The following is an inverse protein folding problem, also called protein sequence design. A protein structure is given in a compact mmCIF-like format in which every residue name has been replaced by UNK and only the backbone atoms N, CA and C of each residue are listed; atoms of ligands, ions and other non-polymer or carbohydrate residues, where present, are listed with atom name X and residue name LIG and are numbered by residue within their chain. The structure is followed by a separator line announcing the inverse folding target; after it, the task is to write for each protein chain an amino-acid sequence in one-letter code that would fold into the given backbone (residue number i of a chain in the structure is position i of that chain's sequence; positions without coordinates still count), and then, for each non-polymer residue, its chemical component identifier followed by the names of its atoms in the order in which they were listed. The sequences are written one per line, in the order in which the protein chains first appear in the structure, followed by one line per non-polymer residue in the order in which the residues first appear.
data_IF_815942760967
#
_entry.id   IF_815942760967
#
_cell.length_a   1.000
_cell.length_b   1.000
_cell.length_c   1.000
_cell.angle_alpha   90.00
_cell.angle_beta   90.00
_cell.angle_gamma   90.00
#
_symmetry.space_group_name_H-M   'P 1'
#
loop_
_entity.id
_entity.type
_entity.pdbx_description
1 polymer ?
#
# COMPACT_ATOMS: atom_id res chain seq x y z
N UNK A 1 32.71 2.78 15.56
CA UNK A 1 33.18 3.51 16.81
C UNK A 1 32.59 2.27 17.74
N UNK A 2 33.86 2.10 18.94
CA UNK A 2 33.63 1.38 19.84
C UNK A 2 33.85 2.25 20.76
N UNK A 3 32.96 2.60 21.78
CA UNK A 3 33.01 3.38 23.20
C UNK A 3 33.83 2.72 24.32
N UNK A 4 34.25 2.64 25.17
CA UNK A 4 34.76 2.03 26.97
C UNK A 4 34.53 3.40 27.22
N UNK A 5 34.43 2.81 29.18
CA UNK A 5 34.27 3.49 30.11
C UNK A 5 34.81 3.43 31.10
N UNK A 6 35.63 4.41 31.80
CA UNK A 6 36.20 4.14 32.99
C UNK A 6 35.43 4.23 34.62
N UNK A 7 35.57 3.60 35.34
CA UNK A 7 34.85 3.59 36.46
C UNK A 7 36.51 3.18 37.34
N UNK A 8 36.56 3.97 38.57
CA UNK A 8 36.91 3.93 39.54
C UNK A 8 38.50 3.32 39.27
N UNK A 9 39.47 4.29 38.69
CA UNK A 9 40.33 4.31 37.83
C UNK A 9 41.11 3.08 37.13
N UNK A 10 40.12 2.27 36.30
CA UNK A 10 39.89 0.92 35.42
C UNK A 10 39.12 1.41 34.21
N UNK A 11 40.13 1.07 32.87
CA UNK A 11 39.70 1.39 31.48
C UNK A 11 38.75 0.00 31.30
N UNK A 12 37.53 0.16 31.12
CA UNK A 12 36.66 -1.09 30.95
C UNK A 12 36.58 -0.86 29.27
N UNK A 13 36.34 -2.21 28.47
CA UNK A 13 36.41 -2.27 27.23
C UNK A 13 35.68 -3.58 27.08
N UNK A 14 34.20 -3.76 26.89
CA UNK A 14 33.23 -4.39 26.97
C UNK A 14 33.17 -5.13 27.88
N UNK A 15 32.93 -4.84 29.21
CA UNK A 15 32.98 -5.75 30.31
C UNK A 15 34.31 -6.20 31.04
N UNK A 16 35.57 -5.61 30.28
CA UNK A 16 36.75 -6.02 30.72
C UNK A 16 37.73 -5.06 31.37
N UNK A 17 38.69 -5.31 32.50
CA UNK A 17 39.37 -4.37 32.66
C UNK A 17 40.71 -4.68 31.20
N UNK A 18 40.66 -3.25 30.53
CA UNK A 18 42.02 -3.79 29.99
C UNK A 18 43.36 -2.76 30.53
N UNK A 19 43.26 -1.82 31.51
CA UNK A 19 44.58 -1.03 31.88
C UNK A 19 44.00 -0.79 33.50
N UNK A 20 44.96 -0.63 34.85
CA UNK A 20 44.47 -0.48 35.95
C UNK A 20 45.94 0.99 36.33
N UNK A 21 45.46 1.95 36.69
CA UNK A 21 46.32 2.92 36.84
C UNK A 21 46.39 3.13 38.62
N UNK A 22 47.59 2.65 39.40
CA UNK A 22 47.54 2.78 40.63
C UNK A 22 47.44 4.36 41.79
N UNK A 23 46.97 5.59 41.12
CA UNK A 23 47.24 6.35 41.65
C UNK A 23 45.92 7.27 41.89
N UNK A 24 45.50 7.48 43.24
CA UNK A 24 44.04 7.98 43.39
C UNK A 24 43.78 9.37 43.06
N UNK A 25 44.70 10.34 42.50
CA UNK A 25 44.54 11.70 42.66
C UNK A 25 44.93 11.87 40.83
N UNK A 26 44.77 11.08 39.64
CA UNK A 26 45.02 11.75 38.29
C UNK A 26 43.56 11.75 37.85
N UNK A 27 43.17 13.12 37.55
CA UNK A 27 42.07 13.44 37.25
C UNK A 27 41.97 12.83 35.26
N UNK A 28 41.39 11.94 35.26
CA UNK A 28 41.63 11.08 33.76
C UNK A 28 39.88 12.02 33.08
N UNK A 29 40.38 13.10 32.28
CA UNK A 29 39.82 13.00 30.96
C UNK A 29 39.74 12.48 30.05
N UNK A 30 39.33 10.91 29.78
CA UNK A 30 39.39 10.16 28.59
C UNK A 30 38.84 11.10 27.18
N UNK A 31 39.54 11.87 26.73
CA UNK A 31 40.17 11.83 25.29
C UNK A 31 40.12 10.61 24.24
N UNK A 32 39.49 9.28 24.00
CA UNK A 32 39.76 8.62 23.10
C UNK A 32 40.05 8.52 21.59
N UNK A 33 41.07 9.24 21.04
CA UNK A 33 41.26 9.21 19.42
C UNK A 33 42.03 7.65 18.95
N UNK A 34 41.03 6.96 18.16
CA UNK A 34 41.46 5.95 17.38
C UNK A 34 42.27 5.86 16.38
N UNK A 35 44.04 5.84 16.21
CA UNK A 35 43.97 6.07 15.11
C UNK A 35 44.37 4.56 14.31
N UNK A 36 44.19 5.24 12.88
CA UNK A 36 43.73 4.55 11.96
C UNK A 36 44.88 3.81 11.20
N UNK A 37 46.26 3.41 11.83
CA UNK A 37 47.21 3.10 11.72
C UNK A 37 47.11 1.35 12.08
N UNK A 38 47.67 -0.21 11.27
CA UNK A 38 48.05 -1.01 11.52
C UNK A 38 49.24 -1.13 12.31
N UNK A 39 49.15 -2.24 13.32
CA UNK A 39 48.10 -2.44 14.00
C UNK A 39 47.29 -1.15 14.95
N UNK A 40 45.97 -1.15 14.77
CA UNK A 40 45.55 0.01 15.56
C UNK A 40 46.07 0.11 17.03
N UNK A 41 45.81 1.33 17.41
CA UNK A 41 46.32 1.75 18.89
C UNK A 41 45.78 2.60 19.15
N UNK A 42 45.13 2.88 20.76
CA UNK A 42 44.63 3.29 21.19
C UNK A 42 45.96 4.78 22.40
N UNK A 43 45.49 6.01 21.66
CA UNK A 43 45.90 6.95 22.23
C UNK A 43 45.60 7.89 23.08
N UNK A 44 45.56 7.51 24.35
CA UNK A 44 45.17 8.38 25.76
C UNK A 44 45.60 9.63 25.69
N UNK A 45 45.31 10.81 26.13
CA UNK A 45 46.10 11.72 26.37
C UNK A 45 45.56 12.65 27.54
N UNK A 46 46.37 12.16 28.83
CA UNK A 46 46.47 12.01 30.05
C UNK A 46 46.91 14.26 30.31
N UNK A 47 45.40 14.88 30.58
CA UNK A 47 45.88 16.09 30.82
C UNK A 47 45.64 16.37 32.01
N UNK A 48 46.86 16.73 33.22
CA UNK A 48 46.47 16.98 34.07
C UNK A 48 46.03 18.05 34.29
N UNK A 49 45.12 18.62 35.18
CA UNK A 49 44.41 20.10 35.28
C UNK A 49 44.78 20.41 36.68
N UNK A 50 45.46 21.20 36.85
CA UNK A 50 45.50 21.68 38.07
C UNK A 50 44.42 22.95 37.99
N UNK A 51 43.57 22.70 38.48
CA UNK A 51 42.49 23.60 38.72
C UNK A 51 42.23 23.88 40.28
N UNK A 52 41.84 25.89 40.78
CA UNK A 52 42.06 26.07 42.00
C UNK A 52 40.55 26.07 42.93
N UNK A 53 40.98 25.74 43.96
CA UNK A 53 39.43 25.48 45.07
C UNK A 53 38.55 26.73 44.40
N UNK A 54 37.15 26.09 44.00
CA UNK A 54 36.32 27.10 44.18
C UNK A 54 35.59 27.16 45.43
N UNK A 55 35.58 28.50 45.46
CA UNK A 55 34.38 29.05 46.67
C UNK A 55 32.93 27.86 47.00
N UNK A 56 32.69 27.65 47.96
CA UNK A 56 31.88 26.00 47.93
C UNK A 56 30.03 27.19 47.47
N UNK A 57 29.52 28.20 47.19
CA UNK A 57 28.26 28.99 47.41
C UNK A 57 27.26 29.04 45.96
N UNK A 58 27.17 28.84 44.95
CA UNK A 58 26.73 28.59 43.84
C UNK A 58 26.49 27.38 43.65
N UNK A 59 26.53 26.06 44.07
CA UNK A 59 25.94 25.21 43.49
C UNK A 59 24.25 24.95 44.11
N UNK A 60 23.01 25.58 42.93
CA UNK A 60 21.65 25.26 43.87
C UNK A 60 21.15 24.03 43.23
N UNK A 61 21.36 23.15 43.99
CA UNK A 61 20.45 21.84 43.64
C UNK A 61 19.31 21.44 44.37
N UNK A 62 18.39 21.17 43.23
CA UNK A 62 16.71 21.35 43.73
C UNK A 62 16.42 19.74 44.59
N UNK A 63 16.75 19.62 45.59
CA UNK A 63 16.33 18.51 46.39
C UNK A 63 17.35 17.16 45.59
N UNK A 64 17.46 16.44 47.26
CA UNK A 64 18.66 15.40 46.72
C UNK A 64 17.35 14.08 47.20
N UNK A 65 17.21 12.91 46.37
CA UNK A 65 16.81 11.96 45.91
C UNK A 65 17.77 11.31 45.34
N UNK A 66 18.71 10.40 45.84
CA UNK A 66 20.01 10.01 45.28
C UNK A 66 21.42 10.63 45.48
N UNK A 67 22.27 10.47 45.34
CA UNK A 67 23.38 10.62 45.66
C UNK A 67 23.77 12.17 44.65
N UNK A 68 22.86 12.32 43.33
CA UNK A 68 23.26 13.40 42.49
C UNK A 68 22.49 14.55 42.60
N UNK A 69 22.78 15.52 41.83
CA UNK A 69 22.14 16.35 41.30
C UNK A 69 21.85 16.86 40.13
N UNK A 70 21.00 16.92 39.07
CA UNK A 70 20.77 17.35 37.83
C UNK A 70 20.80 18.85 38.01
N UNK A 71 21.99 20.01 37.63
CA UNK A 71 21.65 21.25 37.51
C UNK A 71 20.87 21.85 36.75
N UNK A 72 20.94 23.63 36.30
CA UNK A 72 19.75 24.05 35.32
C UNK A 72 19.90 23.67 33.89
N UNK A 73 21.52 23.27 33.49
CA UNK A 73 21.94 23.03 32.35
C UNK A 73 22.30 21.59 31.66
N UNK A 74 21.29 20.64 32.88
CA UNK A 74 21.71 19.37 32.76
C UNK A 74 22.53 18.33 32.77
N UNK A 75 23.19 19.19 33.49
CA UNK A 75 24.97 18.81 34.49
C UNK A 75 24.30 17.61 35.66
N UNK A 76 25.24 16.50 35.57
CA UNK A 76 24.60 15.62 36.99
C UNK A 76 26.05 15.74 37.57
N UNK A 77 26.08 16.22 38.94
CA UNK A 77 26.93 16.43 39.84
C UNK A 77 26.50 15.62 40.79
N UNK A 78 27.84 14.76 41.13
CA UNK A 78 27.93 13.55 42.42
C UNK A 78 29.05 13.79 43.22
N UNK A 79 28.99 14.12 44.25
CA UNK A 79 30.08 13.97 45.39
C UNK A 79 31.47 15.03 44.73
N UNK A 80 31.00 16.29 44.01
CA UNK A 80 31.84 17.65 43.32
C UNK A 80 32.52 16.61 42.21
N UNK A 81 32.20 15.76 41.34
CA UNK A 81 32.54 15.43 40.30
C UNK A 81 31.40 15.74 39.46
N UNK A 82 32.15 16.42 38.33
CA UNK A 82 30.91 17.09 37.07
C UNK A 82 30.58 16.09 36.05
N UNK A 83 29.91 15.18 35.71
CA UNK A 83 29.70 14.19 34.97
C UNK A 83 29.28 15.07 33.12
N UNK A 84 29.96 15.44 32.71
CA UNK A 84 29.12 15.79 31.27
C UNK A 84 28.39 14.47 30.94
N UNK A 85 26.86 14.49 30.66
CA UNK A 85 25.78 13.51 29.97
C UNK A 85 26.84 14.09 28.45
N UNK A 86 27.90 13.42 27.98
CA UNK A 86 27.76 13.30 26.41
C UNK A 86 26.71 12.54 26.00
N UNK A 87 25.90 13.77 25.40
CA UNK A 87 24.67 13.08 24.46
C UNK A 87 24.93 12.58 23.43
N UNK A 88 24.84 10.78 23.53
CA UNK A 88 25.26 9.84 22.67
C UNK A 88 25.06 10.50 21.39
N UNK A 89 24.43 11.40 20.73
CA UNK A 89 23.90 11.93 19.62
C UNK A 89 23.63 13.39 19.62
N UNK A 90 24.85 14.26 19.21
CA UNK A 90 25.41 15.79 18.47
C UNK A 90 24.12 15.98 18.16
N UNK A 91 23.09 14.82 17.44
CA UNK A 91 22.36 15.42 15.99
C UNK A 91 21.34 15.24 16.04
N UNK A 92 20.48 14.75 18.24
CA UNK A 92 19.01 14.22 17.69
C UNK A 92 18.12 15.23 18.98
N UNK A 93 17.02 15.00 19.11
CA UNK A 93 15.97 15.31 20.00
C UNK A 93 15.60 14.36 20.42
N UNK A 94 15.30 14.36 22.01
CA UNK A 94 14.88 13.51 22.92
C UNK A 94 13.42 13.57 23.34
N UNK A 95 11.91 13.12 22.94
CA UNK A 95 11.10 13.59 23.46
C UNK A 95 10.60 13.88 24.98
N UNK A 96 9.28 14.00 25.39
CA UNK A 96 8.77 13.93 26.57
C UNK A 96 8.86 12.57 26.88
N UNK A 97 8.93 11.40 26.31
CA UNK A 97 8.92 9.72 26.79
C UNK A 97 10.61 9.27 26.73
N UNK A 98 11.40 10.07 26.45
CA UNK A 98 12.60 9.56 26.64
C UNK A 98 13.06 8.68 24.81
N UNK A 99 11.64 9.02 24.00
CA UNK A 99 11.91 8.35 22.81
C UNK A 99 13.37 9.43 22.13
N UNK A 100 13.94 8.94 21.24
CA UNK A 100 15.14 9.54 20.25
C UNK A 100 14.78 9.74 19.25
N UNK A 101 15.09 10.87 18.68
CA UNK A 101 14.24 11.57 17.20
C UNK A 101 15.35 12.21 16.66
N UNK A 102 16.01 11.75 15.34
CA UNK A 102 17.32 12.26 14.48
C UNK A 102 16.81 13.37 13.80
N UNK A 103 17.60 14.46 13.55
CA UNK A 103 17.60 15.70 13.03
C UNK A 103 17.20 15.74 11.75
N UNK A 104 15.54 16.93 11.77
CA UNK A 104 14.72 16.62 10.68
C UNK A 104 14.15 15.28 10.63
N UNK A 105 13.77 14.68 11.79
CA UNK A 105 12.82 13.70 11.88
C UNK A 105 11.62 14.41 11.99
N UNK A 106 10.23 14.11 11.71
CA UNK A 106 9.22 14.61 12.12
C UNK A 106 7.88 13.45 12.46
N UNK A 107 7.42 13.99 13.76
CA UNK A 107 6.56 12.69 14.26
C UNK A 107 5.39 13.65 15.09
N UNK A 108 4.40 12.91 15.03
CA UNK A 108 2.95 13.41 16.08
C UNK A 108 3.27 13.41 17.39
N UNK A 109 2.86 14.80 17.99
CA UNK A 109 2.87 14.46 19.59
C UNK A 109 2.09 13.59 20.42
N UNK A 110 2.90 13.11 21.23
CA UNK A 110 2.26 12.12 21.88
C UNK A 110 1.02 12.59 22.85
N UNK A 111 0.89 14.02 23.23
CA UNK A 111 -0.06 14.58 23.90
C UNK A 111 -1.30 15.27 23.46
N UNK A 112 -0.65 15.52 22.17
CA UNK A 112 -1.78 15.89 20.65
C UNK A 112 -0.98 15.74 19.68
N UNK A 113 -2.13 14.85 19.19
CA UNK A 113 -1.52 14.10 17.49
C UNK A 113 -1.92 15.25 16.79
N UNK A 114 -2.37 16.00 16.84
CA UNK A 114 -2.76 16.94 15.66
C UNK A 114 -2.10 17.92 15.26
N UNK A 115 -0.97 18.06 16.08
CA UNK A 115 0.90 18.61 16.13
C UNK A 115 1.48 17.80 15.45
N UNK A 116 2.37 17.99 14.43
CA UNK A 116 3.45 17.20 14.38
C UNK A 116 5.05 17.94 15.12
N UNK A 117 5.96 17.50 15.74
CA UNK A 117 6.83 17.84 16.23
C UNK A 117 8.26 17.32 15.47
N UNK A 118 9.01 18.76 15.19
CA UNK A 118 10.30 18.77 13.99
C UNK A 118 11.16 18.91 14.72
N UNK A 119 12.58 17.70 14.96
CA UNK A 119 13.73 17.57 15.48
C UNK A 119 14.74 19.02 14.39
N UNK A 120 15.07 19.81 15.52
CA UNK A 120 15.80 20.60 14.67
C UNK A 120 17.59 21.14 15.55
N UNK A 121 18.16 21.61 15.41
CA UNK A 121 19.62 21.65 16.01
C UNK A 121 19.26 22.53 16.97
N UNK A 122 18.22 23.32 17.09
CA UNK A 122 17.68 24.16 18.62
C UNK A 122 17.09 23.67 18.95
N UNK A 123 17.00 22.40 19.05
CA UNK A 123 16.16 21.39 19.87
C UNK A 123 14.46 21.44 18.99
N UNK A 124 13.76 20.31 19.78
CA UNK A 124 12.32 20.51 19.38
C UNK A 124 11.34 21.17 18.98
N UNK A 125 11.08 22.17 17.95
CA UNK A 125 10.24 22.40 17.42
C UNK A 125 8.69 22.20 17.19
N UNK A 126 7.81 22.50 17.72
CA UNK A 126 6.21 22.45 17.69
C UNK A 126 6.33 22.80 16.04
N UNK A 127 6.35 22.01 15.13
CA UNK A 127 5.28 22.30 13.71
C UNK A 127 4.19 22.08 13.43
N UNK A 128 3.58 22.99 11.97
CA UNK A 128 2.00 23.52 12.17
C UNK A 128 1.58 22.35 12.02
N UNK A 129 0.13 22.70 12.44
CA UNK A 129 -1.11 21.62 12.41
C UNK A 129 -1.02 20.61 11.49
N UNK A 130 -0.76 19.17 11.50
CA UNK A 130 -1.39 18.44 10.53
C UNK A 130 -2.45 18.77 9.34
N UNK A 131 -1.17 18.53 7.44
CA UNK A 131 -2.12 19.34 6.80
C UNK A 131 -3.24 18.53 6.35
N UNK A 132 -4.85 19.38 6.75
CA UNK A 132 -5.88 19.15 6.67
C UNK A 132 -6.18 19.51 5.19
N UNK A 133 -6.95 18.44 4.44
CA UNK A 133 -7.29 18.65 3.17
C UNK A 133 -8.28 19.85 3.34
N UNK A 134 -8.51 21.05 2.61
CA UNK A 134 -9.19 22.00 2.69
C UNK A 134 -10.38 21.65 2.58
N UNK A 135 -11.45 21.90 3.92
CA UNK A 135 -12.80 21.80 3.81
C UNK A 135 -13.39 22.73 2.70
N UNK A 136 -13.93 21.67 1.69
CA UNK A 136 -15.01 22.00 1.03
C UNK A 136 -16.46 22.29 1.66
N UNK A 137 -17.03 23.18 0.89
CA UNK A 137 -18.57 23.65 1.31
C UNK A 137 -19.03 22.55 1.76
N UNK A 138 -19.88 22.31 2.54
CA UNK A 138 -20.95 21.33 3.12
C UNK A 138 -21.74 20.56 1.70
N UNK A 139 -21.40 19.46 1.76
CA UNK A 139 -22.50 18.84 0.81
C UNK A 139 -23.92 18.92 0.99
N UNK A 140 -24.48 19.17 2.43
CA UNK A 140 -25.87 18.99 2.40
C UNK A 140 -25.63 20.16 3.86
N UNK A 141 -27.12 20.66 3.81
CA UNK A 141 -27.34 21.55 5.00
C UNK A 141 -27.76 20.71 6.01
N UNK A 142 -27.75 19.38 6.09
CA UNK A 142 -28.06 18.96 7.22
C UNK A 142 -26.28 18.03 8.02
N UNK A 143 -25.60 18.13 7.30
CA UNK A 143 -24.01 17.66 7.72
C UNK A 143 -23.75 18.52 8.90
N UNK A 144 -23.19 17.93 9.57
CA UNK A 144 -22.59 18.39 10.92
C UNK A 144 -20.78 18.99 10.47
N UNK A 145 -19.87 19.47 10.68
CA UNK A 145 -18.76 19.34 11.10
C UNK A 145 -17.99 18.72 12.31
N UNK A 146 -17.86 17.49 12.28
CA UNK A 146 -16.92 17.13 13.25
C UNK A 146 -15.68 17.06 13.43
N UNK A 147 -15.25 16.95 14.28
CA UNK A 147 -13.59 16.63 14.50
C UNK A 147 -12.86 15.42 14.13
N UNK A 148 -12.45 15.02 12.90
CA UNK A 148 -12.03 13.20 13.27
C UNK A 148 -10.23 13.28 12.98
N UNK A 149 -9.64 12.45 13.65
CA UNK A 149 -8.42 12.30 13.24
C UNK A 149 -7.25 14.02 13.57
N UNK A 150 -7.97 14.55 14.06
CA UNK A 150 -6.98 16.17 14.12
C UNK A 150 -7.28 16.86 12.58
N UNK A 151 -8.26 16.51 12.16
CA UNK A 151 -9.04 17.29 10.83
C UNK A 151 -10.52 17.46 11.17
N UNK A 152 -10.86 18.49 10.46
CA UNK A 152 -12.45 19.06 10.79
C UNK A 152 -13.60 17.93 9.16
N UNK A 153 -14.27 17.20 9.58
CA UNK A 153 -14.44 16.43 8.10
C UNK A 153 -16.01 16.65 8.38
N UNK A 154 -17.37 16.48 7.42
CA UNK A 154 -18.63 16.97 7.29
C UNK A 154 -19.22 14.90 7.48
N UNK A 155 -19.96 15.37 8.74
CA UNK A 155 -20.50 14.05 8.95
C UNK A 155 -22.02 14.14 8.37
N UNK A 156 -22.14 13.76 7.58
CA UNK A 156 -23.77 13.67 7.12
C UNK A 156 -24.45 12.44 7.45
N UNK A 157 -25.78 12.71 7.79
CA UNK A 157 -26.66 11.95 7.94
C UNK A 157 -26.66 10.86 6.95
N UNK A 158 -26.14 9.26 7.41
CA UNK A 158 -26.63 7.95 6.69
C UNK A 158 -27.82 7.73 5.96
N UNK A 159 -27.60 7.80 4.74
CA UNK A 159 -29.26 6.57 4.28
C UNK A 159 -29.55 5.58 4.82
N UNK A 160 -30.79 5.15 5.33
CA UNK A 160 -31.28 3.38 6.02
C UNK A 160 -32.23 3.36 5.51
N UNK A 161 -32.07 1.93 4.47
CA UNK A 161 -32.72 1.61 3.45
C UNK A 161 -33.90 0.53 3.93
N UNK A 162 -34.18 -0.32 3.20
CA UNK A 162 -35.53 -0.79 3.49
C UNK A 162 -35.04 -2.05 4.70
N UNK A 163 -33.95 -2.52 4.53
CA UNK A 163 -33.54 -3.46 5.39
C UNK A 163 -32.95 -3.14 6.66
N UNK A 164 -33.30 -1.67 6.72
CA UNK A 164 -32.75 -1.19 8.24
C UNK A 164 -31.00 -0.77 7.91
N UNK A 165 -30.27 -1.59 7.08
CA UNK A 165 -29.30 -0.81 6.52
C UNK A 165 -28.32 0.44 6.52
N UNK A 166 -27.58 0.75 7.02
CA UNK A 166 -27.28 2.04 7.51
C UNK A 166 -26.11 2.16 5.93
N UNK A 167 -26.06 3.25 4.89
CA UNK A 167 -25.62 3.49 3.83
C UNK A 167 -24.54 5.01 3.92
N UNK A 168 -23.56 4.82 3.49
CA UNK A 168 -22.78 5.83 3.16
C UNK A 168 -23.39 6.78 1.91
N UNK A 169 -22.92 8.24 2.23
CA UNK A 169 -23.31 8.96 1.21
C UNK A 169 -22.31 8.46 -0.25
N UNK A 170 -23.02 8.40 -1.37
CA UNK A 170 -22.29 7.99 -2.46
C UNK A 170 -22.42 6.81 -2.90
N UNK A 171 -22.98 5.73 -1.94
CA UNK A 171 -23.26 4.53 -2.18
C UNK A 171 -24.14 3.98 -3.15
N UNK A 172 -23.97 3.20 -3.89
CA UNK A 172 -24.83 2.34 -5.11
C UNK A 172 -25.50 1.53 -5.00
N UNK A 173 -26.29 1.16 -4.70
CA UNK A 173 -27.27 -0.62 -4.14
C UNK A 173 -28.69 -0.60 -5.65
N UNK A 174 -29.01 -2.09 -5.50
CA UNK A 174 -29.63 -2.55 -6.32
C UNK A 174 -31.24 -2.28 -5.31
N UNK A 175 -32.19 -1.87 -6.34
CA UNK A 175 -33.55 -1.64 -5.90
C UNK A 175 -34.03 -2.87 -5.63
N UNK A 176 -34.73 -3.12 -4.34
CA UNK A 176 -35.25 -4.40 -3.66
C UNK A 176 -36.32 -5.17 -4.50
N UNK A 177 -37.24 -4.39 -4.77
CA UNK A 177 -38.46 -4.82 -6.07
C UNK A 177 -38.02 -4.74 -7.32
N UNK A 178 -37.25 -3.53 -7.68
CA UNK A 178 -36.74 -3.43 -9.52
C UNK A 178 -36.14 -3.54 -9.67
N UNK A 179 -35.52 -4.49 -10.10
CA UNK A 179 -33.65 -4.59 -11.17
C UNK A 179 -33.28 -4.10 -11.42
N UNK A 180 -34.00 -2.53 -12.52
CA UNK A 180 -33.82 -1.38 -13.56
C UNK A 180 -33.64 -0.22 -12.57
N UNK A 181 -34.04 -0.52 -11.40
CA UNK A 181 -33.78 1.02 -10.73
C UNK A 181 -32.54 0.75 -9.85
N UNK A 182 -31.73 1.87 -9.40
CA UNK A 182 -30.50 1.89 -8.65
C UNK A 182 -30.69 2.59 -7.27
N UNK A 183 -30.48 2.48 -6.06
CA UNK A 183 -30.89 3.38 -5.59
C UNK A 183 -29.39 3.73 -5.24
N UNK A 184 -28.98 5.36 -5.18
CA UNK A 184 -28.13 6.26 -4.62
C UNK A 184 -28.31 6.61 -3.09
N UNK A 185 -27.50 6.85 -2.03
CA UNK A 185 -27.57 7.84 -0.88
C UNK A 185 -27.05 8.65 -0.91
N UNK A 186 -27.46 9.61 -1.17
CA UNK A 186 -27.75 10.86 -1.59
C UNK A 186 -26.97 11.80 -0.24
N UNK A 187 -26.75 13.01 -0.12
CA UNK A 187 -27.15 13.86 1.08
C UNK A 187 -28.63 14.51 1.37
N UNK A 188 -29.11 14.41 0.59
CA UNK A 188 -30.69 14.36 0.33
C UNK A 188 -31.73 13.58 1.20
N UNK A 189 -30.38 12.21 1.08
CA UNK A 189 -31.77 10.94 1.22
C UNK A 189 -31.46 10.10 -0.23
N UNK A 190 -32.45 8.68 0.36
CA UNK A 190 -32.09 7.52 -1.04
C UNK A 190 -32.59 8.02 -2.08
N UNK A 191 -31.81 8.37 -3.41
CA UNK A 191 -32.22 8.72 -4.57
C UNK A 191 -32.70 7.76 -5.46
N UNK A 192 -33.48 7.42 -6.22
CA UNK A 192 -34.05 6.30 -7.43
C UNK A 192 -33.34 6.57 -8.37
N UNK A 193 -32.40 6.00 -9.72
CA UNK A 193 -31.98 6.09 -10.81
C UNK A 193 -32.24 5.61 -11.49
N UNK A 194 -32.59 5.15 -12.62
CA UNK A 194 -32.44 4.03 -13.56
C UNK A 194 -30.93 3.81 -14.14
N UNK A 195 -30.84 2.50 -14.27
CA UNK A 195 -29.88 1.85 -14.68
C UNK A 195 -29.88 2.61 -16.16
N UNK A 196 -28.76 3.31 -16.60
CA UNK A 196 -28.79 3.94 -17.80
C UNK A 196 -28.05 2.64 -18.67
N UNK A 197 -28.56 2.22 -19.74
CA UNK A 197 -28.51 1.35 -20.93
C UNK A 197 -27.51 1.63 -21.98
N UNK A 198 -25.91 1.21 -22.73
CA UNK A 198 -25.59 1.21 -23.98
C UNK A 198 -27.30 1.39 -24.82
N UNK A 199 -26.60 1.73 -25.88
CA UNK A 199 -27.79 1.76 -26.91
C UNK A 199 -27.69 0.19 -27.71
N UNK A 200 -28.84 -0.88 -27.47
CA UNK A 200 -28.63 -1.80 -28.08
C UNK A 200 -27.45 -1.91 -29.43
N UNK A 201 -27.16 -3.17 -29.62
CA UNK A 201 -26.40 -2.54 -31.23
C UNK A 201 -27.42 -3.28 -31.89
N UNK A 202 -27.15 -2.90 -33.24
CA UNK A 202 -27.90 -3.26 -34.50
C UNK A 202 -28.51 -4.65 -34.71
N UNK A 203 -30.09 -4.79 -34.90
CA UNK A 203 -30.40 -6.63 -34.77
C UNK A 203 -29.62 -7.08 -35.96
N UNK A 204 -29.16 -8.25 -35.50
CA UNK A 204 -28.04 -9.00 -35.73
C UNK A 204 -28.95 -10.09 -36.51
N UNK A 205 -30.14 -10.21 -37.04
CA UNK A 205 -31.04 -10.77 -37.30
C UNK A 205 -32.34 -10.48 -37.24
N UNK A 206 -33.08 -11.11 -38.50
CA UNK A 206 -34.76 -10.37 -38.52
C UNK A 206 -35.58 -11.09 -36.93
N UNK A 207 -35.12 -12.56 -36.53
CA UNK A 207 -35.69 -13.52 -36.20
C UNK A 207 -35.28 -13.13 -34.76
N UNK A 208 -34.33 -11.92 -34.51
CA UNK A 208 -34.72 -11.83 -32.84
C UNK A 208 -35.01 -10.88 -32.76
N UNK A 209 -35.50 -10.76 -31.13
CA UNK A 209 -36.87 -10.54 -30.69
C UNK A 209 -35.41 -9.65 -29.53
N UNK A 210 -35.86 -8.14 -29.39
CA UNK A 210 -34.99 -7.28 -28.35
C UNK A 210 -36.32 -7.73 -26.86
N UNK A 211 -35.59 -8.29 -26.06
CA UNK A 211 -36.05 -8.67 -25.11
C UNK A 211 -35.15 -7.58 -23.21
N UNK A 212 -35.72 -7.46 -22.21
CA UNK A 212 -35.13 -6.77 -21.48
C UNK A 212 -34.10 -8.33 -20.60
N UNK A 213 -33.14 -8.27 -20.69
CA UNK A 213 -31.95 -8.68 -20.19
C UNK A 213 -32.01 -9.08 -18.89
N UNK A 214 -31.12 -9.79 -18.30
CA UNK A 214 -31.07 -9.77 -16.74
C UNK A 214 -30.52 -8.79 -15.85
N UNK A 215 -30.11 -7.62 -16.37
CA UNK A 215 -29.18 -6.81 -16.06
C UNK A 215 -30.09 -5.56 -16.57
N UNK A 216 -31.44 -4.98 -16.22
CA UNK A 216 -32.49 -4.82 -17.01
C UNK A 216 -31.80 -3.30 -18.10
N UNK A 217 -30.86 -3.65 -19.21
CA UNK A 217 -30.66 -3.71 -20.34
C UNK A 217 -31.26 -4.39 -21.27
N UNK A 218 -31.62 -3.87 -22.69
CA UNK A 218 -32.12 -4.50 -24.00
C UNK A 218 -31.29 -5.14 -24.46
N UNK A 219 -31.67 -6.69 -24.70
CA UNK A 219 -30.41 -7.28 -25.44
C UNK A 219 -31.37 -8.41 -26.38
N UNK A 220 -30.54 -8.67 -27.51
CA UNK A 220 -31.30 -9.70 -28.45
C UNK A 220 -31.43 -10.94 -28.07
N UNK A 221 -32.48 -11.24 -28.13
CA UNK A 221 -32.97 -12.90 -27.71
C UNK A 221 -33.24 -13.44 -28.76
N UNK A 222 -32.22 -14.38 -29.65
CA UNK A 222 -31.95 -15.11 -30.98
C UNK A 222 -32.60 -16.08 -30.84
N UNK A 223 -33.72 -16.81 -31.68
CA UNK A 223 -33.75 -18.22 -31.79
C UNK A 223 -32.26 -18.92 -31.55
N UNK A 224 -32.15 -20.62 -30.63
CA UNK A 224 -31.61 -21.12 -30.90
C UNK A 224 -31.46 -21.81 -32.63
N UNK A 225 -29.74 -22.42 -33.04
CA UNK A 225 -29.94 -23.54 -33.91
C UNK A 225 -30.85 -24.56 -34.01
N UNK A 226 -31.50 -25.15 -35.00
CA UNK A 226 -32.54 -26.46 -34.58
C UNK A 226 -31.91 -27.20 -35.43
N UNK A 227 -30.70 -28.36 -35.61
CA UNK A 227 -30.20 -29.32 -36.24
C UNK A 227 -31.73 -30.24 -36.86
N UNK A 228 -31.17 -30.90 -37.70
CA UNK A 228 -32.65 -31.96 -38.35
C UNK A 228 -32.67 -32.87 -37.70
N UNK A 229 -31.95 -33.24 -36.67
CA UNK A 229 -32.45 -33.87 -35.25
C UNK A 229 -33.43 -33.68 -33.77
N UNK A 230 -33.89 -32.46 -33.58
CA UNK A 230 -34.08 -31.37 -33.09
C UNK A 230 -33.72 -31.16 -31.96
N UNK A 231 -32.24 -31.06 -32.23
CA UNK A 231 -31.17 -30.79 -30.96
C UNK A 231 -31.09 -29.25 -31.02
N UNK A 232 -30.88 -28.27 -29.98
CA UNK A 232 -30.61 -27.15 -29.82
C UNK A 232 -29.28 -26.41 -29.86
N UNK A 233 -28.56 -25.64 -30.34
CA UNK A 233 -27.42 -25.30 -30.54
C UNK A 233 -27.43 -23.75 -30.07
N UNK A 234 -26.63 -23.47 -29.27
CA UNK A 234 -26.42 -22.17 -28.64
C UNK A 234 -25.13 -21.48 -29.48
N UNK A 235 -25.07 -19.96 -29.95
CA UNK A 235 -24.42 -19.36 -30.80
C UNK A 235 -23.10 -19.70 -30.81
N UNK A 236 -22.60 -19.88 -32.11
CA UNK A 236 -21.51 -19.88 -32.35
C UNK A 236 -20.69 -21.39 -31.70
N UNK A 237 -21.82 -22.25 -31.43
CA UNK A 237 -21.48 -23.47 -31.19
C UNK A 237 -21.29 -24.47 -32.71
N UNK A 238 -20.58 -25.17 -32.50
CA UNK A 238 -20.26 -25.63 -33.70
C UNK A 238 -21.20 -27.37 -33.61
N UNK A 239 -21.19 -27.85 -34.24
CA UNK A 239 -21.61 -29.62 -34.92
C UNK A 239 -21.66 -30.14 -36.12
N UNK A 240 -21.34 -31.21 -36.15
CA UNK A 240 -21.02 -32.26 -37.07
C UNK A 240 -22.24 -32.01 -38.41
N UNK A 241 -21.99 -31.82 -40.01
CA UNK A 241 -23.20 -31.67 -41.14
C UNK A 241 -23.51 -33.07 -41.44
N UNK A 242 -24.89 -33.18 -41.00
CA UNK A 242 -25.39 -34.64 -41.09
C UNK A 242 -25.24 -35.23 -42.67
N UNK A 243 -25.41 -34.51 -43.71
CA UNK A 243 -25.27 -34.22 -45.46
C UNK A 243 -23.62 -34.14 -45.47
N UNK A 244 -22.85 -33.83 -45.02
CA UNK A 244 -21.52 -33.58 -45.60
C UNK A 244 -20.46 -33.60 -44.64
N UNK A 245 -19.31 -34.42 -44.41
CA UNK A 245 -18.93 -34.87 -43.44
C UNK A 245 -17.68 -34.02 -43.56
N UNK A 246 -17.58 -33.30 -44.26
CA UNK A 246 -16.44 -32.39 -44.72
C UNK A 246 -16.63 -31.11 -44.09
N UNK A 247 -17.94 -30.70 -44.00
CA UNK A 247 -18.04 -29.12 -43.32
C UNK A 247 -19.00 -29.70 -41.88
N UNK A 248 -18.88 -28.28 -41.70
CA UNK A 248 -19.26 -28.32 -40.08
C UNK A 248 -20.22 -27.34 -39.81
N UNK A 249 -21.38 -27.30 -39.00
CA UNK A 249 -22.83 -26.57 -38.68
C UNK A 249 -22.05 -25.47 -37.64
N UNK A 250 -22.34 -24.29 -37.49
CA UNK A 250 -21.94 -23.69 -37.41
C UNK A 250 -22.77 -22.35 -36.85
N UNK A 251 -23.59 -22.45 -35.48
CA UNK A 251 -24.60 -21.53 -35.03
C UNK A 251 -24.31 -19.96 -35.54
N UNK A 252 -25.03 -19.39 -36.21
CA UNK A 252 -24.87 -17.85 -36.75
C UNK A 252 -26.33 -17.52 -36.12
N UNK A 253 -25.92 -15.86 -35.77
CA UNK A 253 -27.23 -14.95 -35.67
C UNK A 253 -28.17 -15.69 -36.57
N UNK A 254 -27.90 -15.48 -37.58
CA UNK A 254 -29.09 -15.70 -39.08
C UNK A 254 -29.50 -17.39 -38.99
N UNK A 255 -29.08 -17.76 -37.52
CA UNK A 255 -29.44 -19.34 -38.17
C UNK A 255 -27.73 -20.41 -38.73
N UNK A 256 -28.17 -21.63 -38.48
CA UNK A 256 -27.27 -22.68 -38.77
C UNK A 256 -26.40 -22.08 -40.25
N UNK A 257 -24.79 -21.91 -40.44
CA UNK A 257 -24.09 -21.62 -41.51
C UNK A 257 -23.16 -22.99 -41.53
N UNK A 258 -22.90 -23.61 -42.99
CA UNK A 258 -22.07 -24.46 -43.20
C UNK A 258 -20.17 -24.09 -43.07
N UNK A 259 -19.42 -24.32 -42.44
CA UNK A 259 -17.97 -23.97 -42.93
C UNK A 259 -17.58 -25.32 -43.04
N UNK A 260 -16.52 -24.67 -44.13
CA UNK A 260 -15.57 -26.74 -44.38
C UNK A 260 -14.68 -26.62 -42.96
N UNK A 261 -14.57 -28.07 -42.50
CA UNK A 261 -13.97 -28.57 -41.50
C UNK A 261 -12.67 -27.36 -41.41
N UNK A 262 -11.93 -27.85 -42.34
CA UNK A 262 -10.27 -27.93 -42.51
C UNK A 262 -9.96 -27.18 -43.89
N UNK A 263 -9.16 -26.15 -43.91
CA UNK A 263 -8.61 -25.44 -45.12
C UNK A 263 -7.65 -26.37 -45.61
N UNK A 264 -7.56 -27.13 -46.58
CA UNK A 264 -7.04 -28.34 -47.45
C UNK A 264 -5.84 -27.59 -47.16
N UNK A 265 -4.46 -27.96 -47.13
CA UNK A 265 -2.95 -27.79 -48.23
C UNK A 265 -2.97 -27.54 -49.83
N UNK A 266 -2.80 -26.68 -50.42
CA UNK A 266 -2.98 -26.54 -51.50
C UNK A 266 -2.30 -27.84 -52.23
N UNK A 267 -2.95 -28.43 -53.27
CA UNK A 267 -2.25 -29.92 -54.44
C UNK A 267 -1.39 -29.24 -54.80
N UNK A 268 0.32 -29.81 -54.86
CA UNK A 268 0.87 -29.26 -55.22
C UNK A 268 0.50 -29.31 -57.26
N UNK A 269 0.93 -28.18 -57.76
CA UNK A 269 0.38 -27.96 -59.04
C UNK A 269 0.49 -28.72 -60.09
N UNK A 270 1.73 -29.88 -59.96
CA UNK A 270 1.66 -30.97 -61.04
C UNK A 270 1.58 -32.39 -60.28
N UNK A 271 0.78 -32.85 -60.89
CA UNK A 271 0.57 -34.24 -60.12
C UNK A 271 1.87 -35.13 -60.44
N UNK A 272 1.99 -35.98 -59.08
CA UNK A 272 3.04 -36.97 -59.34
C UNK A 272 3.52 -37.00 -61.17
N UNK A 273 4.74 -37.38 -61.30
CA UNK A 273 4.68 -38.10 -62.57
C UNK A 273 4.83 -39.68 -62.59
N UNK A 274 4.32 -40.32 -61.46
CA UNK A 274 3.94 -41.41 -61.26
C UNK A 274 2.67 -42.13 -61.63
N UNK A 275 2.49 -42.91 -62.89
CA UNK A 275 1.69 -43.66 -63.17
C UNK A 275 0.51 -44.32 -62.75
N UNK A 276 0.91 -44.15 -60.84
CA UNK A 276 0.02 -45.08 -60.22
C UNK A 276 -0.54 -43.92 -58.93
N UNK A 277 -0.05 -42.68 -59.38
CA UNK A 277 -0.66 -41.58 -58.42
C UNK A 277 -3.07 -41.57 -58.58
N UNK A 278 -3.64 -41.65 -57.56
CA UNK A 278 -4.96 -41.04 -57.90
C UNK A 278 -5.03 -40.59 -56.53
N UNK A 279 -5.78 -39.25 -57.47
CA UNK A 279 -6.45 -37.98 -56.36
C UNK A 279 -7.24 -39.09 -55.57
N UNK A 280 -7.66 -38.96 -53.88
CA UNK A 280 -7.93 -39.79 -53.17
C UNK A 280 -8.63 -38.60 -51.75
N UNK A 281 -9.57 -38.80 -51.58
CA UNK A 281 -10.34 -37.91 -50.03
C UNK A 281 -9.59 -38.25 -48.92
N UNK A 282 -8.85 -37.30 -48.26
CA UNK A 282 -8.69 -38.26 -46.86
C UNK A 282 -8.73 -37.44 -45.82
N UNK A 283 -9.47 -37.42 -44.89
CA UNK A 283 -10.05 -36.47 -43.79
C UNK A 283 -10.63 -35.49 -44.64
N UNK A 284 -11.33 -35.27 -45.35
CA UNK A 284 -11.69 -34.40 -46.30
C UNK A 284 -11.13 -33.18 -47.44
N UNK A 285 -9.89 -33.46 -46.96
CA UNK A 285 -8.84 -33.26 -48.19
C UNK A 285 -8.41 -33.90 -49.20
N UNK A 286 -8.25 -33.56 -50.43
CA UNK A 286 -8.15 -33.88 -51.63
C UNK A 286 -6.37 -34.57 -51.59
N UNK A 287 -5.98 -35.52 -51.56
CA UNK A 287 -5.00 -36.03 -51.15
C UNK A 287 -4.50 -37.02 -52.81
N UNK A 288 -3.03 -36.96 -53.43
CA UNK A 288 -2.40 -37.62 -53.97
C UNK A 288 -2.05 -39.41 -53.14
N UNK A 289 -2.52 -39.83 -53.79
CA UNK A 289 -2.70 -41.83 -52.63
C UNK A 289 -1.62 -42.37 -54.19
N UNK A 290 -0.80 -42.85 -54.11
CA UNK A 290 0.55 -43.25 -55.12
C UNK A 290 0.79 -44.56 -54.31
N UNK A 291 0.38 -45.67 -55.08
CA UNK A 291 0.68 -47.11 -54.52
C UNK A 291 1.64 -47.84 -55.61
#
# INVERSE_FOLDING_TARGET
MYAGCCYDGLLYWFGTVVESFPEVCTELVCGAMISNTSPPFITATILSLQWPPFSSDEAVCKEPQNDYCIDVEGIIRCDGCVWYYESPCQRCCIDKLGHQHDLGEIWADSGNPCFNLTCTTAGIIESDHLPCPPLTHPPHTACILEEEDCCNIWKCPNCVDEDEAERDVGEVWQHPTNTCLVLECTTAGIMEKWITCPSPPPQPSPQCVLVMGEECCLTWLCPECVDDKDNTHSLDETWADPTNPCTVMVCKRDGPRRIPKQLCPPLPPQSPSYQHCRLTVVDCCPTWNCS
#
